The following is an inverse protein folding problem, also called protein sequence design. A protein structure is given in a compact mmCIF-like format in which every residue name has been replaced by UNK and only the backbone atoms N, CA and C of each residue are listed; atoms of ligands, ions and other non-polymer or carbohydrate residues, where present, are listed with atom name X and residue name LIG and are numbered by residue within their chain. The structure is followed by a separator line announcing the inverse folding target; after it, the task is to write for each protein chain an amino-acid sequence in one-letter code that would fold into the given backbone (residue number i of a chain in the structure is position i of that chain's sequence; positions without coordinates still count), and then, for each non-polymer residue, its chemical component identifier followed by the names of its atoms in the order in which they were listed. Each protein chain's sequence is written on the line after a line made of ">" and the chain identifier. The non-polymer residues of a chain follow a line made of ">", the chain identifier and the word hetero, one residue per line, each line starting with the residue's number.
data_IF_867144818559
#
_entry.id   IF_867144818559
#
_cell.length_a   1.000
_cell.length_b   1.000
_cell.length_c   1.000
_cell.angle_alpha   90.00
_cell.angle_beta   90.00
_cell.angle_gamma   90.00
#
_symmetry.space_group_name_H-M   'P 1'
#
loop_
_entity.id
_entity.type
_entity.pdbx_description
1 polymer ?
2 polymer ?
3 polymer ?
4 water ?
#
# COMPACT_ATOMS: atom_id res chain seq x y z
N UNK A 1 18.36 14.56 16.97
CA UNK A 1 17.37 14.74 15.88
C UNK A 1 16.09 15.36 16.45
N UNK A 2 15.56 16.36 15.74
CA UNK A 2 14.28 16.96 16.08
C UNK A 2 13.18 15.92 15.80
N UNK A 3 12.31 15.70 16.78
CA UNK A 3 11.22 14.75 16.65
C UNK A 3 9.91 15.52 16.48
N UNK A 4 9.04 15.00 15.62
CA UNK A 4 7.76 15.62 15.30
C UNK A 4 6.63 14.74 15.83
N UNK A 5 5.72 15.34 16.59
CA UNK A 5 4.58 14.65 17.16
C UNK A 5 3.31 15.09 16.45
N UNK A 6 2.61 14.12 15.83
CA UNK A 6 1.35 14.37 15.15
C UNK A 6 0.19 13.89 16.04
N UNK A 7 -0.89 14.66 16.03
CA UNK A 7 -2.13 14.32 16.69
C UNK A 7 -3.27 14.82 15.80
N UNK A 8 -4.32 14.00 15.66
CA UNK A 8 -4.41 12.69 16.29
C UNK A 8 -3.79 11.59 15.41
N UNK A 9 -3.78 10.36 15.93
CA UNK A 9 -3.25 9.20 15.20
C UNK A 9 -4.09 8.96 13.95
N UNK A 10 -5.41 8.82 14.17
CA UNK A 10 -6.38 8.65 13.10
C UNK A 10 -7.48 9.71 13.26
N UNK A 11 -8.39 9.75 12.28
CA UNK A 11 -9.34 10.84 12.14
C UNK A 11 -10.46 10.42 11.20
N UNK A 12 -11.66 10.24 11.76
CA UNK A 12 -12.83 9.81 11.02
C UNK A 12 -13.81 10.99 10.87
N UNK A 13 -14.04 11.42 9.62
CA UNK A 13 -14.77 12.66 9.32
C UNK A 13 -15.77 12.41 8.21
N UNK A 14 -16.93 13.07 8.31
CA UNK A 14 -17.98 13.01 7.32
C UNK A 14 -17.69 14.03 6.19
N UNK A 15 -18.02 13.66 4.96
CA UNK A 15 -17.86 14.51 3.79
C UNK A 15 -18.55 15.86 4.05
N UNK A 16 -17.79 16.94 3.98
CA UNK A 16 -18.32 18.30 4.10
C UNK A 16 -17.99 18.93 5.44
N UNK A 17 -17.51 18.11 6.37
CA UNK A 17 -17.14 18.57 7.71
C UNK A 17 -15.70 19.05 7.70
N UNK A 18 -15.30 19.90 8.67
CA UNK A 18 -13.91 20.34 8.79
C UNK A 18 -13.03 19.26 9.44
N UNK A 19 -11.72 19.50 9.43
CA UNK A 19 -10.74 18.63 10.08
C UNK A 19 -9.41 19.37 10.19
N UNK A 20 -8.63 19.03 11.21
CA UNK A 20 -7.34 19.66 11.44
C UNK A 20 -6.35 18.64 12.03
N UNK A 21 -5.08 18.82 11.69
CA UNK A 21 -3.98 18.00 12.19
C UNK A 21 -2.98 18.92 12.88
N UNK A 22 -2.44 18.48 14.01
CA UNK A 22 -1.42 19.22 14.74
C UNK A 22 -0.05 18.56 14.53
N UNK A 23 0.99 19.38 14.41
CA UNK A 23 2.36 18.90 14.45
C UNK A 23 3.18 19.76 15.42
N UNK A 24 3.72 19.10 16.45
CA UNK A 24 4.58 19.72 17.42
C UNK A 24 6.03 19.27 17.18
N UNK A 25 6.92 20.24 17.03
CA UNK A 25 8.36 19.99 16.90
C UNK A 25 9.02 20.22 18.27
N UNK A 26 9.99 19.36 18.60
CA UNK A 26 10.68 19.43 19.87
C UNK A 26 11.40 20.77 20.01
N UNK A 27 11.95 21.27 18.90
CA UNK A 27 12.66 22.56 18.85
C UNK A 27 11.93 23.51 17.89
N UNK A 28 12.22 24.81 18.03
CA UNK A 28 11.76 25.83 17.11
C UNK A 28 12.30 25.56 15.71
N UNK A 29 11.41 25.64 14.72
CA UNK A 29 11.78 25.40 13.32
C UNK A 29 12.08 26.74 12.63
N UNK A 30 11.99 27.82 13.41
CA UNK A 30 12.33 29.16 12.96
C UNK A 30 13.85 29.24 12.75
N UNK A 31 14.27 29.54 11.52
CA UNK A 31 15.68 29.55 11.15
C UNK A 31 16.22 30.99 11.21
N UNK A 32 17.53 31.14 10.97
CA UNK A 32 18.25 32.37 11.22
C UNK A 32 18.09 33.36 10.06
N UNK A 33 17.20 33.03 9.11
CA UNK A 33 16.94 33.91 7.96
C UNK A 33 15.47 34.34 7.98
N UNK A 34 14.76 33.94 9.03
CA UNK A 34 13.40 34.42 9.28
C UNK A 34 12.35 33.51 8.67
N UNK A 35 12.80 32.49 7.93
CA UNK A 35 11.90 31.52 7.31
C UNK A 35 11.77 30.28 8.21
N UNK A 36 10.63 29.61 8.09
CA UNK A 36 10.34 28.38 8.84
C UNK A 36 9.98 27.28 7.84
N UNK A 37 10.83 26.24 7.78
CA UNK A 37 10.72 25.19 6.78
C UNK A 37 9.94 23.99 7.35
N UNK A 38 8.62 24.08 7.27
CA UNK A 38 7.73 22.97 7.60
C UNK A 38 6.78 22.72 6.43
N UNK A 39 6.70 21.44 6.02
CA UNK A 39 5.91 21.03 4.88
C UNK A 39 4.83 20.07 5.35
N UNK A 40 3.79 19.89 4.52
CA UNK A 40 2.79 18.85 4.71
C UNK A 40 2.73 17.97 3.47
N UNK A 41 2.70 16.65 3.68
CA UNK A 41 2.56 15.67 2.60
C UNK A 41 1.25 14.91 2.78
N UNK A 42 0.66 14.49 1.66
CA UNK A 42 -0.46 13.57 1.65
C UNK A 42 -0.07 12.33 0.83
N UNK A 43 -0.20 11.16 1.46
CA UNK A 43 0.00 9.89 0.80
C UNK A 43 -1.35 9.17 0.69
N UNK A 44 -1.96 9.23 -0.49
CA UNK A 44 -3.16 8.47 -0.81
C UNK A 44 -2.81 7.00 -0.89
N UNK A 45 -3.77 6.10 -0.62
CA UNK A 45 -3.50 4.65 -0.63
C UNK A 45 -2.92 4.17 -1.97
N UNK A 46 -1.75 3.53 -1.90
CA UNK A 46 -1.13 2.88 -3.06
C UNK A 46 -0.27 3.85 -3.87
N UNK A 47 -0.32 5.14 -3.51
CA UNK A 47 0.42 6.17 -4.22
C UNK A 47 1.57 6.68 -3.32
N UNK A 48 2.48 7.44 -3.93
CA UNK A 48 3.63 8.00 -3.22
C UNK A 48 3.26 9.36 -2.62
N UNK A 49 3.97 9.81 -1.56
CA UNK A 49 3.65 11.08 -0.90
C UNK A 49 3.67 12.24 -1.88
N UNK A 50 2.78 13.23 -1.65
CA UNK A 50 2.70 14.44 -2.44
C UNK A 50 2.64 15.63 -1.47
N UNK A 51 3.47 16.65 -1.73
CA UNK A 51 3.51 17.82 -0.88
C UNK A 51 2.26 18.67 -1.14
N UNK A 52 1.69 19.20 -0.05
CA UNK A 52 0.51 20.07 -0.11
C UNK A 52 0.92 21.49 0.28
N UNK A 53 1.62 21.59 1.41
CA UNK A 53 2.01 22.86 2.01
C UNK A 53 3.53 22.90 2.16
N UNK A 54 4.11 24.08 1.94
CA UNK A 54 5.51 24.33 2.25
C UNK A 54 5.62 25.72 2.89
N UNK A 55 6.74 25.96 3.58
CA UNK A 55 6.99 27.21 4.31
C UNK A 55 5.75 27.56 5.15
N UNK A 56 5.20 26.53 5.81
CA UNK A 56 4.18 26.66 6.85
C UNK A 56 2.78 26.78 6.22
N UNK A 57 2.63 27.71 5.27
CA UNK A 57 1.29 28.20 4.88
C UNK A 57 1.10 28.27 3.36
N UNK A 58 2.18 28.14 2.59
CA UNK A 58 2.10 28.28 1.13
C UNK A 58 1.56 26.98 0.51
N UNK A 59 0.59 27.13 -0.41
CA UNK A 59 -0.01 26.01 -1.14
C UNK A 59 0.84 25.66 -2.36
N UNK A 60 1.02 24.36 -2.60
CA UNK A 60 1.66 23.85 -3.79
C UNK A 60 0.67 23.94 -4.97
N UNK A 61 1.21 24.06 -6.18
CA UNK A 61 0.42 24.05 -7.39
C UNK A 61 -0.50 22.83 -7.42
N UNK A 62 -1.78 23.05 -7.69
CA UNK A 62 -2.75 21.97 -7.87
C UNK A 62 -3.57 21.70 -6.62
N UNK A 63 -3.11 22.26 -5.49
CA UNK A 63 -3.75 22.03 -4.20
C UNK A 63 -4.96 22.94 -4.07
N UNK A 64 -6.16 22.39 -3.82
CA UNK A 64 -7.36 23.21 -3.60
C UNK A 64 -7.23 24.13 -2.39
N UNK A 65 -7.97 25.24 -2.41
CA UNK A 65 -7.86 26.29 -1.39
C UNK A 65 -8.53 25.82 -0.09
N UNK A 66 -9.13 24.63 -0.11
CA UNK A 66 -9.75 24.03 1.06
C UNK A 66 -8.67 23.80 2.13
N UNK A 67 -7.42 23.73 1.69
CA UNK A 67 -6.28 23.43 2.54
C UNK A 67 -5.66 24.73 3.05
N UNK A 68 -5.45 24.78 4.37
CA UNK A 68 -4.85 25.92 5.05
C UNK A 68 -3.84 25.41 6.08
N UNK A 69 -2.63 25.98 6.04
CA UNK A 69 -1.58 25.67 7.00
C UNK A 69 -1.17 26.91 7.77
N UNK A 70 -1.08 26.77 9.11
CA UNK A 70 -0.71 27.86 10.00
C UNK A 70 0.21 27.34 11.10
N UNK A 71 0.67 28.26 11.96
CA UNK A 71 1.52 27.95 13.10
C UNK A 71 2.84 28.69 13.05
N UNK A 72 3.68 28.44 14.06
CA UNK A 72 5.00 29.04 14.18
C UNK A 72 5.73 28.45 15.39
N UNK A 73 7.06 28.52 15.37
CA UNK A 73 7.89 28.01 16.45
C UNK A 73 7.87 26.49 16.52
N UNK A 74 6.92 25.96 17.28
CA UNK A 74 6.85 24.52 17.59
C UNK A 74 5.46 23.95 17.30
N UNK A 75 4.46 24.83 17.22
CA UNK A 75 3.09 24.42 17.00
C UNK A 75 2.66 24.80 15.58
N UNK A 76 2.19 23.81 14.82
CA UNK A 76 1.74 23.98 13.45
C UNK A 76 0.44 23.21 13.25
N UNK A 77 -0.40 23.68 12.32
CA UNK A 77 -1.71 23.08 12.08
C UNK A 77 -2.03 23.07 10.59
N UNK A 78 -2.65 21.97 10.15
CA UNK A 78 -3.20 21.82 8.82
C UNK A 78 -4.72 21.72 8.94
N UNK A 79 -5.40 22.57 8.19
CA UNK A 79 -6.87 22.59 8.31
C UNK A 79 -7.51 22.34 6.96
N UNK A 80 -8.35 21.33 6.92
CA UNK A 80 -9.21 21.04 5.78
C UNK A 80 -10.61 21.58 6.11
N UNK A 81 -10.94 22.75 5.54
CA UNK A 81 -12.19 23.44 5.83
C UNK A 81 -13.38 22.54 5.52
N UNK A 82 -13.25 21.76 4.45
CA UNK A 82 -14.33 20.92 3.95
C UNK A 82 -13.72 19.65 3.33
N UNK A 83 -13.97 18.51 3.98
CA UNK A 83 -13.38 17.23 3.57
C UNK A 83 -14.17 16.67 2.37
N UNK A 84 -13.43 16.22 1.36
CA UNK A 84 -13.99 15.48 0.23
C UNK A 84 -13.41 14.07 0.23
N UNK A 85 -13.91 13.22 -0.68
CA UNK A 85 -13.63 11.79 -0.68
C UNK A 85 -12.14 11.53 -0.95
N UNK A 86 -11.54 12.38 -1.80
CA UNK A 86 -10.18 12.13 -2.30
C UNK A 86 -9.15 12.77 -1.37
N UNK A 87 -9.59 13.23 -0.20
CA UNK A 87 -8.71 13.73 0.85
C UNK A 87 -8.25 12.53 1.70
N UNK A 88 -8.80 11.37 1.35
CA UNK A 88 -8.56 10.10 2.02
C UNK A 88 -7.08 9.72 1.88
N UNK A 89 -6.44 9.43 3.02
CA UNK A 89 -5.05 8.96 3.03
C UNK A 89 -4.36 9.23 4.36
N UNK A 90 -3.03 9.32 4.31
CA UNK A 90 -2.20 9.59 5.49
C UNK A 90 -1.44 10.91 5.28
N UNK A 91 -1.51 11.78 6.29
CA UNK A 91 -0.87 13.08 6.25
C UNK A 91 0.38 13.05 7.14
N UNK A 92 1.46 13.66 6.64
CA UNK A 92 2.68 13.84 7.40
C UNK A 92 3.06 15.32 7.38
N UNK A 93 3.73 15.74 8.45
CA UNK A 93 4.52 16.97 8.44
C UNK A 93 6.00 16.59 8.46
N UNK A 94 6.85 17.50 7.98
CA UNK A 94 8.28 17.28 7.91
C UNK A 94 8.98 18.63 8.10
N UNK A 95 10.12 18.61 8.82
CA UNK A 95 10.91 19.80 9.06
C UNK A 95 12.22 19.72 8.26
N UNK A 96 12.57 20.83 7.61
CA UNK A 96 13.79 20.95 6.84
C UNK A 96 14.67 22.08 7.35
N UNK A 97 14.50 22.41 8.63
CA UNK A 97 15.29 23.46 9.27
C UNK A 97 16.55 22.86 9.90
N UNK A 98 16.34 21.84 10.75
CA UNK A 98 17.42 21.15 11.46
C UNK A 98 17.80 19.86 10.76
N UNK A 99 19.11 19.63 10.63
CA UNK A 99 19.68 18.41 10.07
C UNK A 99 19.71 17.34 11.17
N UNK A 100 19.19 16.14 10.86
CA UNK A 100 18.67 15.82 9.54
C UNK A 100 17.13 15.94 9.43
N UNK A 101 16.65 16.17 8.21
CA UNK A 101 15.22 16.18 7.90
C UNK A 101 14.53 15.05 8.67
N UNK A 102 13.43 15.36 9.37
CA UNK A 102 12.66 14.37 10.11
C UNK A 102 11.17 14.56 9.85
N UNK A 103 10.41 13.46 10.00
CA UNK A 103 9.00 13.39 9.70
C UNK A 103 8.21 13.02 10.96
N UNK A 104 6.91 13.35 10.94
CA UNK A 104 5.96 12.91 11.96
C UNK A 104 5.45 11.51 11.65
N UNK A 105 4.86 10.87 12.66
CA UNK A 105 4.39 9.49 12.57
C UNK A 105 3.30 9.34 11.54
N UNK A 106 2.64 10.46 11.20
CA UNK A 106 1.57 10.47 10.21
C UNK A 106 0.21 10.41 10.90
N UNK A 107 -0.79 11.01 10.23
CA UNK A 107 -2.17 10.99 10.67
C UNK A 107 -3.03 10.38 9.57
N UNK A 108 -3.76 9.31 9.91
CA UNK A 108 -4.62 8.61 8.97
C UNK A 108 -6.01 9.28 9.00
N UNK A 109 -6.47 9.70 7.82
CA UNK A 109 -7.79 10.29 7.65
C UNK A 109 -8.73 9.26 7.01
N UNK A 110 -9.76 8.86 7.75
CA UNK A 110 -10.80 7.97 7.25
C UNK A 110 -12.07 8.80 7.02
N UNK A 111 -12.89 8.35 6.06
CA UNK A 111 -14.18 8.97 5.79
C UNK A 111 -15.24 8.30 6.67
N UNK A 112 -15.80 9.08 7.61
CA UNK A 112 -17.01 8.68 8.33
C UNK A 112 -18.14 8.57 7.30
N UNK A 113 -18.88 7.47 7.36
CA UNK A 113 -19.85 7.11 6.35
C UNK A 113 -20.98 6.34 7.03
N UNK A 114 -22.12 6.20 6.33
CA UNK A 114 -23.24 5.41 6.83
C UNK A 114 -22.83 3.93 6.85
N UNK A 115 -23.30 3.21 7.88
CA UNK A 115 -23.03 1.78 8.05
C UNK A 115 -23.46 1.02 6.80
N UNK A 116 -22.79 -0.10 6.53
CA UNK A 116 -23.01 -0.89 5.33
C UNK A 116 -22.66 -2.36 5.59
N UNK A 117 -23.64 -3.24 5.38
CA UNK A 117 -23.46 -4.67 5.60
C UNK A 117 -22.50 -5.23 4.56
N UNK A 118 -21.65 -6.21 4.93
CA UNK A 118 -20.80 -6.91 3.96
C UNK A 118 -21.58 -7.99 3.19
N UNK A 119 -21.22 -8.16 1.92
CA UNK A 119 -21.66 -9.30 1.13
C UNK A 119 -20.60 -10.39 1.26
N UNK A 120 -21.03 -11.61 1.62
CA UNK A 120 -20.13 -12.70 1.94
C UNK A 120 -20.22 -13.76 0.84
N UNK A 121 -19.05 -14.15 0.32
CA UNK A 121 -18.92 -15.24 -0.62
C UNK A 121 -17.91 -16.26 -0.08
N UNK A 122 -18.27 -17.54 -0.17
CA UNK A 122 -17.37 -18.63 0.19
C UNK A 122 -17.01 -19.41 -1.08
N UNK A 123 -15.76 -19.88 -1.15
CA UNK A 123 -15.25 -20.59 -2.31
C UNK A 123 -14.54 -21.87 -1.87
N UNK A 124 -15.03 -23.05 -2.29
CA UNK A 124 -14.33 -24.30 -2.05
C UNK A 124 -12.97 -24.30 -2.74
N UNK A 125 -12.05 -25.21 -2.37
CA UNK A 125 -10.74 -25.30 -3.03
C UNK A 125 -10.90 -25.72 -4.49
N UNK A 126 -10.04 -25.17 -5.36
CA UNK A 126 -10.01 -25.55 -6.77
C UNK A 126 -9.45 -26.97 -6.88
N UNK A 127 -9.89 -27.68 -7.93
CA UNK A 127 -9.43 -29.02 -8.21
C UNK A 127 -7.90 -29.01 -8.38
N UNK A 128 -7.40 -28.01 -9.11
CA UNK A 128 -5.97 -27.87 -9.39
C UNK A 128 -5.19 -27.93 -8.08
N UNK A 129 -5.67 -27.17 -7.09
CA UNK A 129 -4.96 -27.04 -5.81
C UNK A 129 -4.92 -28.40 -5.10
N UNK A 130 -6.03 -29.16 -5.20
CA UNK A 130 -6.21 -30.42 -4.49
C UNK A 130 -5.23 -31.48 -5.03
N UNK A 131 -4.97 -31.43 -6.34
CA UNK A 131 -4.09 -32.40 -6.99
C UNK A 131 -2.63 -32.07 -6.64
N UNK A 132 -2.43 -31.08 -5.75
CA UNK A 132 -1.10 -30.65 -5.32
C UNK A 132 -0.90 -30.95 -3.83
N UNK A 133 -1.98 -31.40 -3.17
CA UNK A 133 -1.92 -31.87 -1.79
C UNK A 133 -2.24 -30.77 -0.78
N UNK A 134 -2.87 -29.69 -1.26
CA UNK A 134 -3.27 -28.57 -0.41
C UNK A 134 -4.71 -28.16 -0.67
N UNK A 135 -5.33 -27.55 0.33
CA UNK A 135 -6.70 -27.07 0.23
C UNK A 135 -6.85 -25.73 0.94
N UNK A 136 -7.24 -24.70 0.18
CA UNK A 136 -7.51 -23.39 0.71
C UNK A 136 -8.98 -23.03 0.47
N UNK A 137 -9.70 -22.79 1.56
CA UNK A 137 -11.06 -22.27 1.49
C UNK A 137 -10.99 -20.76 1.71
N UNK A 138 -11.64 -20.01 0.82
CA UNK A 138 -11.56 -18.57 0.80
C UNK A 138 -12.94 -17.97 1.05
N UNK A 139 -12.97 -16.92 1.86
CA UNK A 139 -14.18 -16.18 2.15
C UNK A 139 -13.92 -14.68 1.93
N UNK A 140 -14.71 -14.08 1.02
CA UNK A 140 -14.64 -12.65 0.74
C UNK A 140 -15.76 -11.93 1.51
N UNK A 141 -15.40 -10.82 2.14
CA UNK A 141 -16.34 -9.93 2.82
C UNK A 141 -16.20 -8.53 2.21
N UNK A 142 -17.08 -8.23 1.25
CA UNK A 142 -16.92 -7.06 0.38
C UNK A 142 -17.81 -5.90 0.84
N UNK A 143 -17.24 -4.69 0.72
CA UNK A 143 -17.97 -3.42 0.78
C UNK A 143 -18.78 -3.33 2.08
N UNK A 144 -18.07 -3.10 3.20
CA UNK A 144 -18.71 -2.94 4.50
C UNK A 144 -18.13 -1.72 5.23
N UNK A 145 -18.84 -1.30 6.28
CA UNK A 145 -18.44 -0.19 7.13
C UNK A 145 -19.30 -0.23 8.39
N UNK A 146 -18.68 0.00 9.56
CA UNK A 146 -17.26 0.35 9.64
C UNK A 146 -16.32 -0.85 9.47
N UNK A 147 -15.03 -0.59 9.57
CA UNK A 147 -13.92 -1.56 9.36
C UNK A 147 -13.91 -2.69 10.39
N UNK A 148 -14.42 -2.44 11.60
CA UNK A 148 -14.41 -3.48 12.65
C UNK A 148 -15.30 -4.62 12.23
N UNK A 149 -14.69 -5.76 11.98
CA UNK A 149 -15.39 -6.97 11.60
C UNK A 149 -14.67 -8.17 12.19
N UNK A 150 -15.42 -9.26 12.36
CA UNK A 150 -14.97 -10.44 13.07
C UNK A 150 -15.39 -11.67 12.25
N UNK A 151 -14.39 -12.43 11.76
CA UNK A 151 -14.64 -13.61 10.94
C UNK A 151 -14.28 -14.87 11.74
N UNK A 152 -15.15 -15.86 11.67
CA UNK A 152 -14.97 -17.16 12.35
C UNK A 152 -15.08 -18.27 11.32
N UNK A 153 -14.24 -19.28 11.44
CA UNK A 153 -14.32 -20.48 10.61
C UNK A 153 -14.81 -21.65 11.46
N UNK A 154 -15.74 -22.42 10.91
CA UNK A 154 -16.24 -23.63 11.54
C UNK A 154 -16.07 -24.79 10.55
N UNK A 155 -15.27 -25.78 10.94
CA UNK A 155 -15.14 -27.03 10.20
C UNK A 155 -15.92 -28.11 10.95
N UNK A 156 -16.94 -28.65 10.29
CA UNK A 156 -17.86 -29.62 10.89
C UNK A 156 -18.33 -29.09 12.24
N UNK A 157 -18.76 -27.81 12.23
CA UNK A 157 -19.39 -27.18 13.40
C UNK A 157 -18.35 -26.66 14.39
N UNK A 158 -17.12 -27.17 14.31
CA UNK A 158 -16.07 -26.82 15.26
C UNK A 158 -15.27 -25.61 14.74
N UNK A 159 -14.98 -24.67 15.65
CA UNK A 159 -14.27 -23.44 15.33
C UNK A 159 -12.79 -23.76 15.09
N UNK A 160 -12.19 -23.06 14.13
CA UNK A 160 -10.79 -23.25 13.74
C UNK A 160 -10.11 -21.89 13.63
N UNK A 161 -8.98 -21.74 14.32
CA UNK A 161 -8.26 -20.46 14.39
C UNK A 161 -6.93 -20.55 13.64
N UNK A 162 -6.29 -21.73 13.71
CA UNK A 162 -5.00 -21.95 13.04
C UNK A 162 -5.23 -22.15 11.55
N UNK A 163 -4.33 -21.56 10.74
CA UNK A 163 -4.33 -21.73 9.29
C UNK A 163 -5.11 -20.63 8.58
N UNK A 164 -5.54 -19.62 9.35
CA UNK A 164 -6.39 -18.55 8.84
C UNK A 164 -5.54 -17.30 8.58
N UNK A 165 -5.50 -16.87 7.32
CA UNK A 165 -4.90 -15.60 6.91
C UNK A 165 -6.02 -14.61 6.57
N UNK A 166 -6.05 -13.49 7.31
CA UNK A 166 -6.99 -12.41 7.03
C UNK A 166 -6.23 -11.26 6.38
N UNK A 167 -6.91 -10.50 5.52
CA UNK A 167 -6.32 -9.33 4.87
C UNK A 167 -7.39 -8.28 4.56
N UNK A 168 -7.13 -7.04 4.96
CA UNK A 168 -8.03 -5.91 4.71
C UNK A 168 -7.52 -5.11 3.50
N UNK A 169 -8.47 -4.54 2.79
CA UNK A 169 -8.09 -3.55 1.78
C UNK A 169 -8.13 -2.19 2.49
N UNK A 170 -7.78 -1.15 1.77
CA UNK A 170 -7.81 0.21 2.38
C UNK A 170 -9.18 0.82 2.15
N UNK A 171 -9.39 2.04 2.61
CA UNK A 171 -10.72 2.61 2.35
C UNK A 171 -10.86 2.87 0.86
N UNK A 172 -11.92 2.35 0.26
CA UNK A 172 -12.21 2.55 -1.16
C UNK A 172 -12.61 4.02 -1.37
N UNK A 173 -11.93 4.67 -2.32
CA UNK A 173 -12.12 6.09 -2.60
C UNK A 173 -13.51 6.34 -3.19
N UNK A 174 -14.08 5.35 -3.85
CA UNK A 174 -15.38 5.57 -4.51
C UNK A 174 -16.56 5.47 -3.55
N UNK A 175 -16.60 4.47 -2.68
CA UNK A 175 -17.78 4.27 -1.84
C UNK A 175 -17.41 4.33 -0.35
N UNK A 176 -16.13 4.52 -0.06
CA UNK A 176 -15.65 4.72 1.32
C UNK A 176 -15.83 3.45 2.16
N UNK A 177 -16.08 2.32 1.49
CA UNK A 177 -16.27 1.04 2.18
C UNK A 177 -14.91 0.35 2.36
N UNK A 178 -14.92 -0.74 3.13
CA UNK A 178 -13.79 -1.65 3.29
C UNK A 178 -14.18 -3.05 2.81
N UNK A 179 -13.17 -3.84 2.43
CA UNK A 179 -13.33 -5.26 2.12
C UNK A 179 -12.21 -6.03 2.80
N UNK A 180 -12.45 -7.32 3.09
CA UNK A 180 -11.41 -8.19 3.63
C UNK A 180 -11.58 -9.60 3.05
N UNK A 181 -10.46 -10.34 2.97
CA UNK A 181 -10.47 -11.72 2.52
C UNK A 181 -9.98 -12.61 3.67
N UNK A 182 -10.67 -13.74 3.86
CA UNK A 182 -10.29 -14.72 4.86
C UNK A 182 -10.02 -16.06 4.18
N UNK A 183 -8.81 -16.58 4.38
CA UNK A 183 -8.36 -17.81 3.75
C UNK A 183 -7.98 -18.84 4.81
N UNK A 184 -8.67 -19.98 4.80
CA UNK A 184 -8.36 -21.12 5.65
C UNK A 184 -7.62 -22.17 4.80
N UNK A 185 -6.44 -22.59 5.26
CA UNK A 185 -5.59 -23.52 4.51
C UNK A 185 -5.33 -24.77 5.35
N UNK A 186 -5.61 -25.93 4.75
CA UNK A 186 -5.34 -27.23 5.36
C UNK A 186 -4.63 -28.11 4.32
N UNK A 187 -4.26 -29.32 4.77
CA UNK A 187 -3.80 -30.39 3.88
C UNK A 187 -5.03 -30.98 3.16
N UNK A 188 -4.78 -31.68 2.07
CA UNK A 188 -5.82 -32.39 1.32
C UNK A 188 -6.50 -33.39 2.26
N UNK A 189 -5.68 -34.17 2.97
CA UNK A 189 -6.16 -35.18 3.93
C UNK A 189 -7.18 -34.53 4.88
N UNK A 190 -6.71 -33.52 5.61
CA UNK A 190 -7.51 -32.79 6.61
C UNK A 190 -8.87 -32.40 6.00
N UNK A 191 -8.83 -31.83 4.79
CA UNK A 191 -10.01 -31.30 4.12
C UNK A 191 -10.99 -32.42 3.78
N UNK A 192 -10.46 -33.61 3.47
CA UNK A 192 -11.26 -34.73 3.00
C UNK A 192 -11.82 -35.53 4.20
N UNK A 193 -11.47 -35.14 5.41
CA UNK A 193 -11.96 -35.87 6.61
C UNK A 193 -13.15 -35.14 7.22
N UNK A 194 -13.55 -34.02 6.63
CA UNK A 194 -14.67 -33.24 7.14
C UNK A 194 -15.66 -32.95 6.00
N UNK A 195 -16.83 -32.41 6.35
CA UNK A 195 -17.92 -32.23 5.39
C UNK A 195 -18.27 -30.74 5.23
N UNK A 196 -18.62 -30.08 6.34
CA UNK A 196 -19.15 -28.72 6.27
C UNK A 196 -18.09 -27.69 6.65
N UNK A 197 -17.95 -26.67 5.80
CA UNK A 197 -17.02 -25.57 6.01
C UNK A 197 -17.81 -24.25 6.05
N UNK A 198 -17.60 -23.47 7.11
CA UNK A 198 -18.45 -22.32 7.42
C UNK A 198 -17.60 -21.07 7.66
N UNK A 199 -18.16 -19.92 7.27
CA UNK A 199 -17.52 -18.63 7.34
C UNK A 199 -18.49 -17.64 7.98
N UNK A 200 -18.28 -17.36 9.28
CA UNK A 200 -19.17 -16.51 10.07
C UNK A 200 -18.58 -15.11 10.16
N UNK A 201 -19.41 -14.11 9.83
CA UNK A 201 -19.06 -12.71 9.95
C UNK A 201 -19.94 -12.04 11.01
N UNK A 202 -19.29 -11.42 12.00
CA UNK A 202 -19.95 -10.60 12.99
C UNK A 202 -19.66 -9.13 12.66
N UNK A 203 -20.72 -8.33 12.59
CA UNK A 203 -20.63 -6.92 12.23
C UNK A 203 -21.82 -6.17 12.83
N UNK A 204 -21.58 -4.92 13.20
CA UNK A 204 -22.58 -4.08 13.90
C UNK A 204 -23.83 -3.90 13.07
N UNK A 205 -23.78 -4.21 11.79
CA UNK A 205 -24.92 -4.08 10.88
C UNK A 205 -25.87 -5.27 11.03
N UNK A 206 -25.46 -6.26 11.85
CA UNK A 206 -26.20 -7.51 11.96
C UNK A 206 -26.26 -7.96 13.42
N UNK A 207 -27.49 -8.20 13.89
CA UNK A 207 -27.74 -8.75 15.23
C UNK A 207 -27.14 -10.14 15.33
N UNK A 208 -27.45 -10.98 14.34
CA UNK A 208 -26.87 -12.31 14.23
C UNK A 208 -25.75 -12.30 13.20
N UNK A 209 -24.75 -13.19 13.31
CA UNK A 209 -23.74 -13.34 12.26
C UNK A 209 -24.40 -13.75 10.94
N UNK A 210 -23.89 -13.23 9.83
CA UNK A 210 -24.29 -13.69 8.51
C UNK A 210 -23.32 -14.80 8.10
N UNK A 211 -23.90 -15.94 7.69
CA UNK A 211 -23.18 -17.19 7.58
C UNK A 211 -23.28 -17.70 6.15
N UNK A 212 -22.11 -18.09 5.61
CA UNK A 212 -22.03 -18.81 4.35
C UNK A 212 -21.26 -20.11 4.60
N UNK A 213 -21.73 -21.21 4.00
CA UNK A 213 -21.05 -22.49 4.14
C UNK A 213 -21.36 -23.38 2.94
N UNK A 214 -20.69 -24.54 2.91
CA UNK A 214 -20.89 -25.55 1.90
C UNK A 214 -20.49 -26.92 2.47
N UNK A 215 -21.18 -27.96 2.03
CA UNK A 215 -20.82 -29.33 2.33
C UNK A 215 -20.09 -29.89 1.11
N UNK A 216 -19.18 -30.84 1.35
CA UNK A 216 -18.53 -31.55 0.26
C UNK A 216 -19.53 -32.56 -0.31
N UNK A 217 -20.49 -32.04 -1.08
CA UNK A 217 -21.55 -32.80 -1.71
C UNK A 217 -22.04 -32.02 -2.94
N UNK A 218 -21.11 -31.79 -3.87
CA UNK A 218 -21.37 -31.02 -5.10
C UNK A 218 -20.08 -30.83 -5.91
N UNK A 219 -20.15 -30.84 -7.25
CA UNK A 219 -18.95 -30.69 -8.10
C UNK A 219 -17.91 -29.85 -7.36
N UNK B 1 5.12 17.50 -16.13
CA UNK B 1 6.22 17.64 -17.12
C UNK B 1 7.43 16.81 -16.72
N UNK B 2 7.81 16.90 -15.44
CA UNK B 2 8.99 16.21 -14.90
C UNK B 2 8.55 14.85 -14.35
N UNK B 3 9.45 13.86 -14.46
CA UNK B 3 9.17 12.49 -14.03
C UNK B 3 10.44 11.86 -13.44
N UNK B 4 10.30 11.29 -12.25
CA UNK B 4 11.34 10.53 -11.56
C UNK B 4 10.94 9.05 -11.53
N UNK B 5 11.92 8.16 -11.76
CA UNK B 5 11.65 6.73 -11.84
C UNK B 5 12.76 5.95 -11.14
N UNK B 6 12.37 5.14 -10.16
CA UNK B 6 13.29 4.27 -9.43
C UNK B 6 13.40 2.92 -10.15
N UNK B 7 14.62 2.38 -10.19
CA UNK B 7 14.89 1.06 -10.72
C UNK B 7 16.03 0.42 -9.91
N UNK B 8 16.09 -0.91 -9.98
CA UNK B 8 17.06 -1.70 -9.23
C UNK B 8 16.45 -3.02 -8.79
N UNK B 9 17.22 -3.92 -8.14
CA UNK B 9 16.71 -5.21 -7.71
C UNK B 9 15.62 -5.05 -6.65
N UNK B 10 14.73 -6.05 -6.57
CA UNK B 10 13.68 -6.09 -5.57
C UNK B 10 14.08 -6.97 -4.40
N UNK B 11 15.05 -7.86 -4.63
CA UNK B 11 15.50 -8.82 -3.63
C UNK B 11 17.02 -8.76 -3.49
N UNK B 12 17.47 -8.57 -2.25
CA UNK B 12 18.89 -8.45 -1.92
C UNK B 12 19.19 -9.37 -0.73
N UNK B 13 20.35 -10.03 -0.78
CA UNK B 13 20.79 -10.92 0.29
C UNK B 13 21.45 -10.09 1.39
N UNK B 14 21.30 -10.49 2.67
CA UNK B 14 21.90 -9.74 3.78
C UNK B 14 23.42 -9.60 3.61
N UNK B 15 23.92 -8.39 3.85
CA UNK B 15 25.36 -8.10 3.86
C UNK B 15 25.83 -7.63 2.48
N UNK B 16 24.98 -7.79 1.46
CA UNK B 16 25.30 -7.39 0.09
C UNK B 16 25.12 -5.87 -0.03
N UNK B 17 25.44 -5.34 -1.21
CA UNK B 17 25.30 -3.91 -1.50
C UNK B 17 24.00 -3.67 -2.28
N UNK B 18 23.14 -2.82 -1.73
CA UNK B 18 21.94 -2.37 -2.41
C UNK B 18 22.31 -1.22 -3.36
N UNK B 19 21.84 -1.33 -4.60
CA UNK B 19 22.15 -0.36 -5.64
C UNK B 19 20.89 0.00 -6.42
N UNK B 20 20.46 1.26 -6.28
CA UNK B 20 19.26 1.77 -6.92
C UNK B 20 19.62 2.87 -7.93
N UNK B 21 18.73 3.09 -8.89
CA UNK B 21 18.89 4.11 -9.91
C UNK B 21 17.62 4.97 -9.95
N UNK B 22 17.80 6.30 -10.01
CA UNK B 22 16.72 7.22 -10.25
C UNK B 22 16.97 7.94 -11.59
N UNK B 23 16.14 7.63 -12.58
CA UNK B 23 16.21 8.24 -13.90
C UNK B 23 15.24 9.43 -13.93
N UNK B 24 15.74 10.59 -14.37
CA UNK B 24 14.99 11.83 -14.38
C UNK B 24 14.81 12.29 -15.84
N UNK B 25 13.59 12.71 -16.17
CA UNK B 25 13.25 13.25 -17.48
C UNK B 25 12.45 14.54 -17.30
N UNK B 26 12.72 15.53 -18.16
CA UNK B 26 11.96 16.78 -18.19
C UNK B 26 12.69 17.90 -17.47
N UNK B 27 13.82 17.56 -16.83
CA UNK B 27 14.64 18.54 -16.15
C UNK B 27 16.05 17.97 -15.94
N UNK B 28 17.04 18.87 -15.92
CA UNK B 28 18.45 18.50 -15.76
C UNK B 28 18.83 18.59 -14.28
N UNK B 29 19.60 17.60 -13.82
CA UNK B 29 19.95 17.47 -12.41
C UNK B 29 21.18 18.33 -12.10
N UNK B 30 21.64 19.08 -13.12
CA UNK B 30 22.80 19.96 -12.99
C UNK B 30 22.32 21.41 -12.85
N UNK B 31 21.03 21.64 -13.13
CA UNK B 31 20.44 22.98 -13.18
C UNK B 31 20.21 23.52 -11.77
N UNK B 32 19.46 22.78 -10.95
CA UNK B 32 18.96 23.30 -9.68
C UNK B 32 18.39 22.15 -8.84
N UNK B 33 18.07 22.48 -7.58
CA UNK B 33 17.31 21.62 -6.68
C UNK B 33 18.22 20.57 -6.04
N UNK B 34 17.70 19.95 -4.96
CA UNK B 34 18.35 18.84 -4.28
C UNK B 34 17.64 17.55 -4.68
N UNK B 35 18.44 16.50 -4.91
CA UNK B 35 17.94 15.23 -5.40
C UNK B 35 18.13 14.15 -4.34
N UNK B 36 17.01 13.70 -3.77
CA UNK B 36 16.98 13.01 -2.49
C UNK B 36 16.60 11.53 -2.65
N UNK B 37 17.01 10.73 -1.67
CA UNK B 37 16.56 9.37 -1.46
C UNK B 37 15.86 9.29 -0.11
N UNK B 38 14.62 8.79 -0.14
CA UNK B 38 13.80 8.62 1.05
C UNK B 38 13.20 7.21 1.01
N UNK B 39 13.16 6.54 2.15
CA UNK B 39 12.55 5.22 2.21
C UNK B 39 11.43 5.21 3.27
N UNK B 40 10.42 4.38 2.99
CA UNK B 40 9.27 4.19 3.86
C UNK B 40 9.27 2.74 4.34
N UNK B 41 9.19 2.55 5.67
CA UNK B 41 9.19 1.23 6.27
C UNK B 41 7.75 0.75 6.41
N UNK B 42 7.52 -0.58 6.50
CA UNK B 42 6.21 -1.10 6.90
C UNK B 42 5.81 -0.42 8.22
N UNK B 43 4.58 0.10 8.27
CA UNK B 43 4.11 0.91 9.40
C UNK B 43 3.95 2.36 9.00
N UNK B 44 4.59 2.73 7.88
CA UNK B 44 4.37 4.01 7.20
C UNK B 44 5.42 5.04 7.62
N UNK B 45 6.37 4.60 8.43
CA UNK B 45 7.44 5.47 8.95
C UNK B 45 8.37 5.89 7.83
N UNK B 46 8.62 7.19 7.72
CA UNK B 46 9.48 7.74 6.66
C UNK B 46 10.84 8.10 7.23
N UNK B 47 11.89 7.86 6.44
CA UNK B 47 13.25 8.19 6.82
C UNK B 47 13.96 8.85 5.62
N UNK B 48 14.42 10.09 5.82
CA UNK B 48 15.27 10.75 4.84
C UNK B 48 16.69 10.17 4.95
N UNK B 49 17.23 9.74 3.80
CA UNK B 49 18.50 9.01 3.77
C UNK B 49 19.64 9.96 3.38
N UNK B 50 19.46 10.69 2.28
CA UNK B 50 20.45 11.64 1.82
C UNK B 50 20.04 12.29 0.51
N UNK B 51 20.85 13.26 0.06
CA UNK B 51 20.62 13.95 -1.20
C UNK B 51 21.96 14.26 -1.87
N UNK B 52 21.89 14.53 -3.17
CA UNK B 52 22.95 15.18 -3.92
C UNK B 52 22.37 16.45 -4.55
N UNK B 53 23.09 17.56 -4.40
CA UNK B 53 22.65 18.85 -4.95
C UNK B 53 22.96 18.88 -6.44
N UNK B 54 22.48 19.92 -7.12
CA UNK B 54 22.72 20.12 -8.54
C UNK B 54 24.21 20.35 -8.78
N UNK B 55 24.91 20.79 -7.72
CA UNK B 55 26.32 21.17 -7.80
C UNK B 55 27.23 19.96 -7.54
N UNK B 56 26.66 18.94 -6.89
CA UNK B 56 27.34 17.66 -6.70
C UNK B 56 27.71 17.38 -5.25
N UNK B 57 27.33 18.29 -4.34
CA UNK B 57 27.58 18.09 -2.91
C UNK B 57 26.50 17.14 -2.36
N UNK B 58 26.84 16.43 -1.27
CA UNK B 58 26.00 15.39 -0.74
C UNK B 58 25.77 15.63 0.77
N UNK B 59 24.55 15.35 1.21
CA UNK B 59 24.20 15.29 2.62
C UNK B 59 23.59 13.94 2.96
N UNK B 60 24.07 13.34 4.05
CA UNK B 60 23.65 12.00 4.46
C UNK B 60 23.09 12.03 5.88
N UNK B 61 22.01 11.27 6.09
CA UNK B 61 21.47 11.04 7.43
C UNK B 61 22.57 10.42 8.27
N UNK B 62 22.88 11.01 9.45
CA UNK B 62 24.01 10.55 10.27
C UNK B 62 23.90 9.07 10.68
N UNK B 63 22.67 8.53 10.68
CA UNK B 63 22.41 7.15 11.08
C UNK B 63 22.87 6.18 9.98
N UNK B 64 23.15 6.71 8.78
CA UNK B 64 23.51 5.91 7.61
C UNK B 64 24.91 6.26 7.13
N UNK B 65 25.37 7.47 7.46
CA UNK B 65 26.59 8.07 6.91
C UNK B 65 27.64 6.99 6.62
N UNK B 66 27.77 6.02 7.53
CA UNK B 66 28.84 5.03 7.49
C UNK B 66 28.78 4.20 6.22
N UNK B 67 27.57 3.87 5.74
CA UNK B 67 27.41 2.84 4.71
C UNK B 67 26.53 3.33 3.55
N UNK B 68 26.34 4.65 3.42
CA UNK B 68 25.54 5.21 2.33
C UNK B 68 26.45 6.02 1.40
N UNK B 69 26.15 5.94 0.09
CA UNK B 69 26.81 6.74 -0.93
C UNK B 69 25.79 7.12 -2.01
N UNK B 70 25.87 8.38 -2.46
CA UNK B 70 25.02 8.89 -3.53
C UNK B 70 25.91 9.51 -4.61
N UNK B 71 25.67 9.10 -5.86
CA UNK B 71 26.44 9.56 -7.01
C UNK B 71 25.46 9.92 -8.12
N UNK B 72 25.99 10.44 -9.23
CA UNK B 72 25.18 10.84 -10.37
C UNK B 72 25.97 10.64 -11.66
N UNK B 73 25.23 10.52 -12.76
CA UNK B 73 25.78 10.53 -14.10
C UNK B 73 25.11 11.68 -14.87
N UNK B 74 25.87 12.76 -15.09
CA UNK B 74 25.34 14.01 -15.63
C UNK B 74 25.00 13.85 -17.11
N UNK B 75 25.52 12.80 -17.74
CA UNK B 75 25.32 12.56 -19.17
C UNK B 75 24.06 11.72 -19.42
N UNK B 76 23.59 11.05 -18.37
CA UNK B 76 22.44 10.17 -18.46
C UNK B 76 21.28 10.76 -17.64
N UNK B 77 21.59 11.79 -16.83
CA UNK B 77 20.60 12.46 -16.02
C UNK B 77 20.03 11.45 -15.01
N UNK B 78 20.92 10.72 -14.34
CA UNK B 78 20.56 9.74 -13.32
C UNK B 78 21.36 10.02 -12.05
N UNK B 79 20.76 9.74 -10.89
CA UNK B 79 21.52 9.66 -9.65
C UNK B 79 21.24 8.32 -8.97
N UNK B 80 22.17 7.90 -8.11
CA UNK B 80 22.26 6.54 -7.65
C UNK B 80 22.34 6.50 -6.13
N UNK B 81 21.84 5.41 -5.54
CA UNK B 81 21.98 5.12 -4.12
C UNK B 81 22.76 3.82 -3.96
N UNK B 82 23.84 3.88 -3.18
CA UNK B 82 24.58 2.70 -2.78
C UNK B 82 24.53 2.60 -1.26
N UNK B 83 23.89 1.54 -0.77
CA UNK B 83 23.79 1.25 0.66
C UNK B 83 24.46 -0.10 0.93
N UNK B 84 25.57 -0.07 1.66
CA UNK B 84 26.35 -1.27 1.97
C UNK B 84 25.67 -2.03 3.11
N UNK B 85 26.21 -3.42 3.32
CA UNK B 85 26.01 -4.09 4.60
C UNK B 85 24.53 -3.99 5.03
N UNK B 86 23.66 -4.33 4.10
CA UNK B 86 22.23 -4.26 4.34
C UNK B 86 21.83 -5.42 5.25
N UNK B 87 20.87 -5.14 6.14
CA UNK B 87 20.23 -6.14 6.98
C UNK B 87 18.74 -6.22 6.58
N UNK B 88 18.02 -7.13 7.23
CA UNK B 88 16.60 -7.32 6.99
C UNK B 88 15.84 -6.07 7.42
N UNK B 89 16.51 -5.21 8.21
CA UNK B 89 15.94 -3.99 8.76
C UNK B 89 15.91 -2.90 7.68
N UNK B 90 16.57 -3.18 6.54
CA UNK B 90 16.66 -2.25 5.43
C UNK B 90 15.56 -2.56 4.40
N UNK B 91 14.74 -3.56 4.69
CA UNK B 91 13.54 -3.85 3.90
C UNK B 91 12.61 -2.65 3.94
N UNK B 92 12.29 -2.10 2.77
CA UNK B 92 11.55 -0.85 2.70
C UNK B 92 11.25 -0.47 1.24
N UNK B 93 10.36 0.51 1.08
CA UNK B 93 10.09 1.15 -0.20
C UNK B 93 11.02 2.37 -0.34
N UNK B 94 11.77 2.42 -1.43
CA UNK B 94 12.74 3.48 -1.66
C UNK B 94 12.21 4.43 -2.74
N UNK B 95 12.12 5.71 -2.39
CA UNK B 95 11.72 6.77 -3.31
C UNK B 95 12.91 7.68 -3.62
N UNK B 96 12.91 8.26 -4.83
CA UNK B 96 13.74 9.42 -5.12
C UNK B 96 12.81 10.63 -5.30
N UNK B 97 13.31 11.82 -4.96
CA UNK B 97 12.49 13.01 -4.91
C UNK B 97 13.37 14.25 -5.09
N UNK B 98 12.78 15.30 -5.67
CA UNK B 98 13.47 16.54 -5.98
C UNK B 98 12.65 17.72 -5.45
N UNK B 99 13.28 18.53 -4.60
CA UNK B 99 12.66 19.70 -3.99
C UNK B 99 13.76 20.62 -3.43
N UNK B 100 13.36 21.72 -2.80
CA UNK B 100 14.31 22.70 -2.27
C UNK B 100 13.75 23.38 -1.03
N UNK B 101 12.46 23.17 -0.75
CA UNK B 101 11.86 23.51 0.55
C UNK B 101 11.51 24.99 0.65
N UNK B 102 11.68 25.76 -0.43
CA UNK B 102 11.33 27.19 -0.39
C UNK B 102 10.70 27.60 -1.72
N UNK B 103 10.61 26.65 -2.65
CA UNK B 103 10.10 26.87 -4.00
C UNK B 103 8.95 25.90 -4.26
N UNK B 104 8.24 26.13 -5.37
CA UNK B 104 7.05 25.35 -5.74
C UNK B 104 7.45 23.98 -6.29
N UNK B 105 8.68 23.87 -6.79
CA UNK B 105 9.17 22.66 -7.47
C UNK B 105 9.25 21.49 -6.48
N UNK B 106 8.53 20.41 -6.78
CA UNK B 106 8.50 19.20 -5.94
C UNK B 106 7.97 18.02 -6.76
N UNK B 107 8.75 16.94 -6.78
CA UNK B 107 8.42 15.73 -7.54
C UNK B 107 8.99 14.51 -6.82
N UNK B 108 8.14 13.49 -6.66
CA UNK B 108 8.51 12.19 -6.09
C UNK B 108 8.38 11.12 -7.17
N UNK B 109 9.24 10.10 -7.12
CA UNK B 109 9.08 8.90 -7.91
C UNK B 109 7.85 8.12 -7.46
N UNK B 110 7.69 6.92 -8.00
CA UNK B 110 6.57 6.05 -7.64
C UNK B 110 7.03 5.08 -6.54
N UNK B 111 8.35 4.95 -6.40
CA UNK B 111 8.95 4.11 -5.38
C UNK B 111 9.17 2.69 -5.88
N UNK B 112 10.12 2.00 -5.24
CA UNK B 112 10.45 0.63 -5.59
C UNK B 112 10.69 -0.15 -4.28
N UNK B 113 10.07 -1.33 -4.19
CA UNK B 113 10.17 -2.15 -3.00
C UNK B 113 11.47 -2.95 -3.03
N UNK B 114 12.21 -2.90 -1.92
CA UNK B 114 13.43 -3.67 -1.74
C UNK B 114 13.25 -4.57 -0.51
N UNK B 115 13.32 -5.88 -0.74
CA UNK B 115 13.27 -6.88 0.30
C UNK B 115 14.68 -7.43 0.55
N UNK B 116 15.13 -7.34 1.80
CA UNK B 116 16.39 -7.95 2.20
C UNK B 116 16.06 -9.26 2.94
N UNK B 117 16.46 -10.38 2.33
CA UNK B 117 16.09 -11.71 2.81
C UNK B 117 17.06 -12.75 2.23
N UNK B 118 17.07 -13.92 2.86
CA UNK B 118 17.92 -15.03 2.43
C UNK B 118 17.09 -16.03 1.61
N UNK B 119 15.76 -15.88 1.67
CA UNK B 119 14.83 -16.74 0.96
C UNK B 119 15.07 -16.65 -0.54
N UNK B 120 14.71 -17.70 -1.24
CA UNK B 120 14.90 -17.74 -2.72
C UNK B 120 13.63 -17.24 -3.39
N UNK B 121 13.79 -16.62 -4.54
CA UNK B 121 12.70 -16.21 -5.41
C UNK B 121 11.85 -17.44 -5.74
N UNK B 122 10.54 -17.34 -5.54
CA UNK B 122 9.62 -18.45 -5.72
C UNK B 122 8.41 -18.01 -6.54
N UNK B 123 8.10 -18.71 -7.65
CA UNK B 123 6.97 -18.35 -8.51
C UNK B 123 5.65 -18.73 -7.87
N UNK B 124 4.59 -17.91 -8.04
CA UNK B 124 3.28 -18.20 -7.44
C UNK B 124 2.53 -19.34 -8.16
N UNK B 125 1.67 -20.02 -7.40
CA UNK B 125 0.64 -20.85 -7.95
C UNK B 125 -0.67 -20.06 -7.94
N UNK B 126 -1.35 -20.03 -9.09
CA UNK B 126 -2.56 -19.26 -9.26
C UNK B 126 -3.73 -20.24 -9.42
N UNK B 127 -4.69 -20.17 -8.49
CA UNK B 127 -5.84 -21.04 -8.48
C UNK B 127 -7.10 -20.21 -8.71
N UNK B 128 -8.07 -20.71 -9.51
CA UNK B 128 -9.30 -19.98 -9.78
C UNK B 128 -10.37 -20.27 -8.72
N UNK B 129 -11.04 -19.22 -8.26
CA UNK B 129 -12.11 -19.35 -7.28
C UNK B 129 -13.45 -19.14 -7.97
N UNK B 130 -14.11 -20.27 -8.28
CA UNK B 130 -15.44 -20.27 -8.86
C UNK B 130 -16.45 -20.62 -7.78
N UNK B 131 -17.69 -20.09 -7.86
CA UNK B 131 -18.73 -20.43 -6.89
C UNK B 131 -19.07 -21.93 -6.95
N UNK B 132 -19.58 -22.46 -5.83
CA UNK B 132 -19.96 -23.87 -5.72
C UNK B 132 -21.46 -24.07 -5.75
N UNK B 133 -22.11 -23.50 -6.77
CA UNK B 133 -23.59 -23.60 -6.93
C UNK B 133 -24.20 -22.19 -6.91
N UNK B 134 -24.35 -21.61 -5.72
CA UNK B 134 -24.93 -20.25 -5.56
C UNK B 134 -26.25 -20.15 -6.34
N UNK B 135 -26.35 -19.15 -7.23
CA UNK B 135 -27.57 -18.95 -8.04
C UNK B 135 -27.19 -18.29 -9.37
N UNK B 136 -27.63 -18.88 -10.49
CA UNK B 136 -27.33 -18.34 -11.83
C UNK B 136 -28.23 -17.12 -12.10
N UNK B 137 -29.50 -17.20 -11.69
CA UNK B 137 -30.46 -16.08 -11.90
C UNK B 137 -30.37 -15.11 -10.71
N UNK B 138 -29.21 -14.50 -10.51
CA UNK B 138 -29.00 -13.56 -9.41
C UNK B 138 -28.37 -12.28 -9.96
N UNK B 139 -28.50 -11.23 -9.18
CA UNK B 139 -27.97 -9.97 -9.73
C UNK B 139 -26.49 -10.14 -10.01
N UNK B 140 -25.73 -10.38 -8.96
CA UNK B 140 -24.28 -10.35 -9.04
C UNK B 140 -23.69 -11.68 -8.57
N UNK B 141 -22.72 -12.19 -9.34
CA UNK B 141 -21.82 -13.25 -8.88
C UNK B 141 -20.42 -12.65 -8.71
N UNK B 142 -19.69 -13.13 -7.70
CA UNK B 142 -18.32 -12.71 -7.49
C UNK B 142 -17.41 -13.92 -7.70
N UNK B 143 -16.29 -13.68 -8.38
CA UNK B 143 -15.26 -14.70 -8.60
C UNK B 143 -13.95 -14.18 -8.02
N UNK B 144 -12.89 -14.99 -8.09
CA UNK B 144 -11.60 -14.58 -7.57
C UNK B 144 -10.46 -15.47 -8.06
N UNK B 145 -9.23 -14.95 -7.88
CA UNK B 145 -8.01 -15.70 -8.09
C UNK B 145 -7.23 -15.74 -6.77
N UNK B 146 -6.71 -16.91 -6.44
CA UNK B 146 -5.85 -17.09 -5.28
C UNK B 146 -4.41 -17.25 -5.77
N UNK B 147 -3.55 -16.31 -5.35
CA UNK B 147 -2.14 -16.28 -5.72
C UNK B 147 -1.32 -16.69 -4.50
N UNK B 148 -0.83 -17.93 -4.52
CA UNK B 148 -0.30 -18.58 -3.32
C UNK B 148 1.16 -19.00 -3.51
N UNK B 149 2.00 -18.68 -2.51
CA UNK B 149 3.31 -19.29 -2.32
C UNK B 149 4.38 -18.66 -3.20
N UNK B 150 4.40 -17.33 -3.28
CA UNK B 150 5.39 -16.61 -4.07
C UNK B 150 6.31 -15.82 -3.14
N UNK B 151 7.49 -15.46 -3.67
CA UNK B 151 8.47 -14.59 -3.03
C UNK B 151 9.44 -14.09 -4.09
N UNK B 152 9.67 -12.78 -4.13
CA UNK B 152 9.09 -11.83 -3.19
C UNK B 152 7.94 -11.00 -3.76
N UNK B 153 7.49 -10.01 -2.98
CA UNK B 153 6.60 -8.96 -3.47
C UNK B 153 7.36 -8.12 -4.50
N UNK B 154 6.64 -7.59 -5.49
CA UNK B 154 5.19 -7.68 -5.58
C UNK B 154 4.70 -8.61 -6.69
N UNK B 155 3.37 -8.70 -6.83
CA UNK B 155 2.72 -9.28 -8.00
C UNK B 155 1.67 -8.29 -8.51
N UNK B 156 1.39 -8.36 -9.81
CA UNK B 156 0.33 -7.57 -10.42
C UNK B 156 -0.80 -8.51 -10.84
N UNK B 157 -2.03 -8.16 -10.43
CA UNK B 157 -3.23 -8.87 -10.85
C UNK B 157 -4.13 -7.90 -11.62
N UNK B 158 -4.41 -8.28 -12.83
CA UNK B 158 -5.50 -7.63 -13.56
C UNK B 158 -6.56 -8.68 -13.89
N UNK B 159 -7.68 -8.19 -14.45
CA UNK B 159 -8.79 -9.03 -14.86
C UNK B 159 -9.16 -8.73 -16.31
N UNK B 160 -8.95 -9.91 -17.45
CA UNK B 160 -9.32 -9.59 -18.82
C UNK B 160 -8.38 -8.52 -19.37
N UNK B 161 -7.18 -8.41 -18.79
CA UNK B 161 -6.13 -7.54 -19.28
C UNK B 161 -6.49 -6.07 -19.03
N UNK B 162 -7.20 -5.81 -17.93
CA UNK B 162 -7.54 -4.45 -17.51
C UNK B 162 -8.87 -3.98 -18.07
N UNK B 163 -9.67 -4.93 -18.58
CA UNK B 163 -10.99 -4.64 -19.15
C UNK B 163 -12.01 -4.47 -18.02
N UNK B 164 -11.91 -5.33 -16.99
CA UNK B 164 -12.63 -5.16 -15.74
C UNK B 164 -11.75 -4.41 -14.76
N UNK B 165 -12.23 -3.25 -14.29
CA UNK B 165 -11.55 -2.47 -13.26
C UNK B 165 -12.55 -2.08 -12.17
N UNK B 166 -13.84 -2.25 -12.47
CA UNK B 166 -14.91 -2.00 -11.52
C UNK B 166 -15.48 -3.35 -11.04
N UNK B 167 -15.59 -3.49 -9.72
CA UNK B 167 -16.11 -4.71 -9.10
C UNK B 167 -15.01 -5.55 -8.49
N UNK B 168 -13.59 -4.75 -8.53
CA UNK B 168 -12.41 -5.57 -8.26
C UNK B 168 -11.84 -5.17 -6.89
N UNK B 169 -11.43 -6.19 -6.12
CA UNK B 169 -10.75 -6.01 -4.85
C UNK B 169 -9.51 -6.91 -4.79
N UNK B 170 -8.33 -6.29 -4.87
CA UNK B 170 -7.05 -6.98 -4.74
C UNK B 170 -6.49 -6.72 -3.34
N UNK B 171 -6.45 -7.78 -2.53
CA UNK B 171 -6.12 -7.68 -1.11
C UNK B 171 -4.61 -7.79 -0.91
N UNK B 172 -4.05 -6.99 0.02
CA UNK B 172 -2.62 -7.03 0.32
C UNK B 172 -2.14 -8.45 0.69
N UNK B 173 -0.92 -8.78 0.29
CA UNK B 173 -0.34 -10.09 0.55
C UNK B 173 -0.13 -10.28 2.05
N UNK B 174 -0.17 -11.53 2.51
CA UNK B 174 0.14 -11.89 3.88
C UNK B 174 1.26 -12.95 3.85
N UNK B 175 2.09 -12.93 4.90
CA UNK B 175 3.28 -13.76 5.00
C UNK B 175 3.03 -14.92 5.96
N UNK B 176 3.34 -16.12 5.52
CA UNK B 176 3.26 -17.31 6.38
C UNK B 176 4.44 -18.15 5.91
N UNK B 177 5.42 -18.31 6.80
CA UNK B 177 6.74 -18.96 6.63
C UNK B 177 7.65 -17.98 5.91
N UNK B 178 7.69 -18.01 4.59
CA UNK B 178 8.53 -17.05 3.84
C UNK B 178 7.92 -16.97 2.46
N UNK B 179 6.64 -17.20 2.43
CA UNK B 179 5.85 -17.20 1.21
C UNK B 179 4.63 -16.29 1.40
N UNK B 180 4.33 -15.51 0.35
CA UNK B 180 3.22 -14.59 0.34
C UNK B 180 2.00 -15.27 -0.26
N UNK B 181 0.82 -14.79 0.17
CA UNK B 181 -0.50 -15.20 -0.31
C UNK B 181 -1.34 -13.94 -0.56
N UNK B 182 -1.74 -13.76 -1.81
CA UNK B 182 -2.55 -12.60 -2.24
C UNK B 182 -3.86 -13.13 -2.83
N UNK B 183 -4.89 -12.31 -2.81
CA UNK B 183 -6.15 -12.75 -3.42
C UNK B 183 -6.83 -11.55 -4.07
N UNK B 184 -7.49 -11.80 -5.18
CA UNK B 184 -8.29 -10.78 -5.83
C UNK B 184 -9.69 -11.33 -6.08
N UNK B 185 -10.68 -10.42 -6.02
CA UNK B 185 -12.07 -10.75 -6.29
C UNK B 185 -12.65 -9.71 -7.26
N UNK B 186 -13.56 -10.18 -8.11
CA UNK B 186 -14.29 -9.32 -9.04
C UNK B 186 -15.77 -9.72 -9.01
N UNK B 187 -16.64 -8.71 -8.90
CA UNK B 187 -18.07 -8.91 -8.88
C UNK B 187 -18.64 -8.50 -10.24
N UNK B 188 -19.47 -9.37 -10.82
CA UNK B 188 -20.07 -9.13 -12.13
C UNK B 188 -21.55 -9.53 -12.07
N UNK B 189 -22.36 -9.09 -13.05
CA UNK B 189 -23.76 -9.49 -13.14
C UNK B 189 -23.86 -10.98 -13.53
N UNK B 190 -24.99 -11.60 -13.19
CA UNK B 190 -25.19 -13.02 -13.44
C UNK B 190 -25.31 -13.28 -14.95
N UNK B 191 -25.82 -12.28 -15.68
CA UNK B 191 -25.98 -12.36 -17.13
C UNK B 191 -24.64 -12.67 -17.78
N UNK B 192 -23.11 -11.91 -17.66
CA UNK B 192 -21.85 -12.09 -18.39
C UNK B 192 -21.23 -13.47 -18.12
N UNK B 193 -21.04 -13.79 -16.83
CA UNK B 193 -20.44 -15.06 -16.42
C UNK B 193 -21.49 -15.88 -15.65
N UNK B 194 -21.55 -17.34 -16.87
CA UNK B 194 -20.39 -17.94 -17.53
C UNK B 194 -20.42 -17.73 -19.04
N UNK B 195 -21.43 -16.99 -19.52
CA UNK B 195 -21.65 -16.77 -20.93
C UNK B 195 -20.47 -16.01 -21.56
N UNK B 196 -19.67 -15.35 -20.69
CA UNK B 196 -18.50 -14.61 -21.13
C UNK B 196 -17.28 -15.10 -20.35
N UNK B 197 -16.09 -14.95 -20.94
CA UNK B 197 -14.84 -15.39 -20.36
C UNK B 197 -14.32 -14.32 -19.40
N UNK B 198 -14.08 -14.73 -18.14
CA UNK B 198 -13.41 -13.90 -17.14
C UNK B 198 -12.06 -14.56 -16.80
N UNK B 199 -10.99 -13.85 -17.10
CA UNK B 199 -9.63 -14.33 -16.90
C UNK B 199 -8.89 -13.36 -15.98
N UNK B 200 -8.19 -13.91 -14.98
CA UNK B 200 -7.30 -13.11 -14.14
C UNK B 200 -5.86 -13.32 -14.60
N UNK B 201 -5.15 -12.20 -14.76
CA UNK B 201 -3.80 -12.18 -15.29
C UNK B 201 -2.84 -11.84 -14.14
N UNK B 202 -1.99 -12.79 -13.77
CA UNK B 202 -1.04 -12.62 -12.68
C UNK B 202 0.37 -12.49 -13.26
N UNK B 203 1.08 -11.45 -12.84
CA UNK B 203 2.45 -11.20 -13.26
C UNK B 203 3.35 -11.07 -12.02
N UNK B 204 4.41 -11.90 -11.98
CA UNK B 204 5.40 -11.87 -10.92
C UNK B 204 6.77 -11.60 -11.53
N UNK B 205 7.16 -10.30 -11.68
CA UNK B 205 8.41 -9.94 -12.33
C UNK B 205 9.65 -10.61 -11.71
N UNK B 206 9.72 -10.63 -10.38
CA UNK B 206 10.90 -11.10 -9.67
C UNK B 206 11.29 -12.52 -10.14
N UNK B 207 10.34 -13.23 -10.74
CA UNK B 207 10.55 -14.61 -11.19
C UNK B 207 10.21 -14.73 -12.68
N UNK B 208 9.98 -13.59 -13.33
CA UNK B 208 9.65 -13.53 -14.75
C UNK B 208 8.52 -14.52 -15.06
N UNK B 209 7.45 -14.45 -14.25
CA UNK B 209 6.32 -15.37 -14.36
C UNK B 209 5.07 -14.59 -14.79
N UNK B 210 4.32 -15.17 -15.73
CA UNK B 210 3.02 -14.66 -16.15
C UNK B 210 2.08 -15.86 -16.32
N UNK B 211 0.87 -15.74 -15.75
CA UNK B 211 -0.12 -16.78 -15.81
C UNK B 211 -1.50 -16.16 -15.99
N UNK B 212 -2.29 -16.74 -16.89
CA UNK B 212 -3.68 -16.39 -17.11
C UNK B 212 -4.54 -17.59 -16.74
N UNK B 213 -5.54 -17.36 -15.89
CA UNK B 213 -6.45 -18.42 -15.44
C UNK B 213 -7.89 -18.02 -15.74
N UNK B 214 -8.56 -18.84 -16.55
CA UNK B 214 -9.99 -18.73 -16.80
C UNK B 214 -10.73 -19.23 -15.55
N UNK B 215 -11.79 -18.54 -15.21
CA UNK B 215 -12.63 -19.03 -14.08
C UNK B 215 -13.76 -19.84 -14.72
N UNK B 216 -13.63 -21.16 -14.73
CA UNK B 216 -14.68 -22.02 -15.33
C UNK B 216 -15.57 -22.55 -14.22
N UNK B 217 -16.86 -22.74 -14.49
CA UNK B 217 -17.81 -23.21 -13.48
C UNK B 217 -17.54 -24.68 -13.09
N UNK B 218 -17.86 -24.96 -11.83
CA UNK B 218 -17.91 -26.35 -11.34
C UNK B 218 -19.41 -26.62 -11.19
N UNK B 219 -20.12 -25.67 -10.53
CA UNK B 219 -21.57 -25.68 -10.32
C UNK B 219 -22.03 -27.06 -9.87
N UNK B 220 -22.54 -27.85 -10.82
CA UNK B 220 -23.28 -29.08 -10.53
C UNK B 220 -24.12 -28.89 -9.26
N UNK C 1 22.72 25.27 6.63
CA UNK C 1 22.53 23.79 6.53
C UNK C 1 21.22 23.50 5.78
N UNK C 2 20.13 24.26 6.02
CA UNK C 2 18.91 24.11 5.23
C UNK C 2 19.20 24.20 3.72
N UNK C 3 18.29 23.66 2.92
CA UNK C 3 18.52 23.45 1.50
C UNK C 3 18.65 24.78 0.76
N UNK C 4 17.94 25.80 1.23
CA UNK C 4 17.93 27.11 0.57
C UNK C 4 19.34 27.72 0.62
N UNK C 5 20.05 27.47 1.72
CA UNK C 5 21.40 27.97 1.93
C UNK C 5 22.39 27.16 1.08
N UNK C 6 22.17 25.85 1.03
CA UNK C 6 23.10 24.89 0.45
C UNK C 6 23.04 24.98 -1.08
N UNK C 7 21.92 25.46 -1.61
CA UNK C 7 21.68 25.50 -3.05
C UNK C 7 22.05 26.88 -3.62
N UNK C 8 22.03 27.91 -2.77
CA UNK C 8 22.14 29.30 -3.24
C UNK C 8 23.51 29.89 -2.85
N UNK C 9 24.36 29.05 -2.27
CA UNK C 9 25.70 29.52 -1.90
C UNK C 9 26.73 28.62 -2.55
#
# INVERSE_FOLDING_TARGET
>A
DVQMTQTPLTLSVTIGQPASISCESSQSLLYSNGKTYLNWLLQRPGQSPKRLIYLVSKLDSGVPDRFTGSGSGTDFTLRISRVEAEDLGVYYCVQGTHFPRTFGGGTKLEIKRADAAPTVSIFPPSSEQLTSGGASVVCFLNNFYPKDINVKWKIDGSERQNGVLNSWTDQDSKDSTYSMSSTLTLTKDEYERHNSYTCEATHKTSTSPIVKSFNRNEC
>B
GVQLQESGPGLVKPSQSLSLTCTVTGYSITSDYAWNWIRQFPGNKLEWMGYITYSGSTGYNPSLKSRISITRDTSKNQFFLQLNSVTTEDTATYYCASYDDYTWFTYWGQGTLVTVSAAKTTPPSVFPLAPGSAAQTNSMVTLGCLVKGYFPEPVTVTWNSGSLSSGVHTFPAVLQSDLYTLSSSVTVPSSPRPSETVTCNVAHPASSTKVDKKIVPRDC
>C
KPLEEVLNL
#
